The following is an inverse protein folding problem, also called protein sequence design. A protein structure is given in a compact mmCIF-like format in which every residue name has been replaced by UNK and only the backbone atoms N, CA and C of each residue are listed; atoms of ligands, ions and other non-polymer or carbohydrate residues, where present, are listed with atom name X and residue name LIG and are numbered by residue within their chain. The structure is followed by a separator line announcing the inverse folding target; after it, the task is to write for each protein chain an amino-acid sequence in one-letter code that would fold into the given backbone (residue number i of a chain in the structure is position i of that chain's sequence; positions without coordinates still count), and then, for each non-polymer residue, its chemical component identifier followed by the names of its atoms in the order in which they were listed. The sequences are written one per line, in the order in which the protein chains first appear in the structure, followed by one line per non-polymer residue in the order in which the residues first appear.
data_IF_106963759210
#
_entry.id   IF_106963759210
#
_cell.length_a   1.000
_cell.length_b   1.000
_cell.length_c   1.000
_cell.angle_alpha   90.00
_cell.angle_beta   90.00
_cell.angle_gamma   90.00
#
_symmetry.space_group_name_H-M   'P 1'
#
loop_
_entity.id
_entity.type
_entity.pdbx_description
1 polymer ?
#
# COMPACT_ATOMS: atom_id res chain seq x y z
N UNK A 1 5.12 -18.13 -1.79
CA UNK A 1 3.65 -17.88 -2.37
C UNK A 1 4.32 -16.69 -3.71
N UNK A 2 3.50 -17.17 -4.62
CA UNK A 2 3.32 -15.93 -5.72
C UNK A 2 2.42 -14.52 -5.96
N UNK A 3 3.34 -13.59 -5.47
CA UNK A 3 2.32 -12.32 -4.56
C UNK A 3 0.88 -11.84 -5.50
N UNK A 4 0.81 -12.64 -6.52
CA UNK A 4 -0.42 -12.46 -7.59
C UNK A 4 -1.31 -13.12 -6.96
N UNK A 5 -1.04 -14.04 -5.99
CA UNK A 5 -1.90 -14.81 -5.50
C UNK A 5 -3.27 -14.28 -4.27
N UNK A 6 -2.49 -13.86 -3.60
CA UNK A 6 -3.20 -12.75 -2.38
C UNK A 6 -3.99 -11.69 -2.63
N UNK A 7 -3.51 -11.38 -4.40
CA UNK A 7 -4.82 -9.66 -4.79
C UNK A 7 -5.61 -10.35 -5.02
N UNK A 8 -5.58 -11.58 -5.45
CA UNK A 8 -6.79 -12.06 -6.38
C UNK A 8 -7.83 -12.89 -5.45
N UNK A 9 -7.41 -13.01 -4.56
CA UNK A 9 -8.24 -13.72 -2.94
C UNK A 9 -9.31 -12.81 -2.18
N UNK A 10 -8.40 -11.53 -2.24
CA UNK A 10 -8.82 -10.53 -1.69
C UNK A 10 -10.18 -9.57 -2.37
N UNK A 11 -9.82 -9.42 -3.41
CA UNK A 11 -10.73 -9.08 -4.73
C UNK A 11 -11.64 -10.27 -5.10
N UNK A 12 -11.89 -10.91 -4.98
CA UNK A 12 -13.27 -12.19 -5.13
C UNK A 12 -13.94 -11.82 -4.00
N UNK A 13 -13.00 -11.92 -2.75
CA UNK A 13 -13.64 -12.03 -1.31
C UNK A 13 -14.25 -10.05 -1.06
N UNK A 14 -14.15 -8.92 -1.98
CA UNK A 14 -14.52 -7.94 -1.41
C UNK A 14 -15.85 -7.60 -2.64
N UNK A 15 -15.69 -8.03 -3.68
CA UNK A 15 -16.66 -8.37 -5.33
C UNK A 15 -17.78 -9.25 -4.57
N UNK A 16 -17.85 -10.43 -3.77
CA UNK A 16 -18.53 -11.54 -3.40
C UNK A 16 -19.43 -10.71 -2.49
N UNK A 17 -18.61 -9.80 -1.50
CA UNK A 17 -19.26 -9.13 -0.22
C UNK A 17 -20.60 -8.09 -1.02
N UNK A 18 -19.53 -7.21 -1.61
CA UNK A 18 -20.67 -6.22 -2.58
C UNK A 18 -22.18 -6.96 -2.58
N UNK A 19 -22.01 -7.80 -3.81
CA UNK A 19 -23.25 -8.84 -4.32
C UNK A 19 -23.68 -9.51 -3.47
N UNK A 20 -23.28 -9.94 -2.15
CA UNK A 20 -24.04 -10.29 -1.05
C UNK A 20 -24.58 -9.09 0.01
N UNK A 21 -23.79 -8.27 -0.13
CA UNK A 21 -24.97 -6.73 0.55
C UNK A 21 -26.13 -6.64 -0.13
N UNK A 22 -25.84 -6.21 -1.36
CA UNK A 22 -27.26 -5.98 -2.51
C UNK A 22 -28.38 -7.06 -2.31
N UNK A 23 -27.71 -8.22 -2.20
CA UNK A 23 -28.96 -9.55 -2.28
C UNK A 23 -29.40 -9.16 -0.84
N UNK A 24 -28.84 -8.79 0.37
CA UNK A 24 -29.88 -8.81 1.47
C UNK A 24 -30.37 -7.53 1.44
N UNK A 25 -29.69 -6.62 1.01
CA UNK A 25 -30.60 -5.48 0.93
C UNK A 25 -32.19 -5.49 0.49
N UNK A 26 -31.92 -6.10 -1.10
CA UNK A 26 -33.23 -6.40 -1.67
C UNK A 26 -34.14 -7.54 -1.00
N UNK A 27 -33.65 -8.13 -0.26
CA UNK A 27 -34.90 -8.94 0.90
C UNK A 27 -35.25 -9.09 1.93
N UNK A 28 -34.78 -7.32 2.25
CA UNK A 28 -34.81 -6.88 3.50
C UNK A 28 -36.77 -6.99 3.47
N UNK A 29 -37.15 -6.83 5.02
CA UNK A 29 -38.65 -6.89 5.55
C UNK A 29 -38.87 -5.69 5.22
N UNK A 30 -40.00 -4.86 4.25
CA UNK A 30 -40.44 -3.70 4.37
C UNK A 30 -41.85 -3.04 5.44
N UNK A 31 -41.95 -4.74 5.97
CA UNK A 31 -42.87 -4.12 7.49
C UNK A 31 -41.72 -4.02 8.43
N UNK A 32 -40.65 -4.19 8.54
CA UNK A 32 -39.79 -4.08 9.84
C UNK A 32 -39.92 -2.33 10.11
N UNK A 33 -39.55 -2.42 11.63
CA UNK A 33 -39.81 -0.79 12.00
C UNK A 33 -38.57 0.03 11.70
N UNK A 34 -37.55 -0.78 11.69
CA UNK A 34 -36.48 0.10 11.45
C UNK A 34 -35.65 -0.58 9.87
N UNK A 35 -37.33 -0.79 8.85
CA UNK A 35 -36.48 -0.98 7.55
C UNK A 35 -35.73 0.42 6.63
N UNK A 36 -35.86 1.74 7.30
CA UNK A 36 -35.46 2.92 6.60
C UNK A 36 -33.77 2.88 7.02
N UNK A 37 -33.96 2.71 8.70
CA UNK A 37 -32.18 2.52 9.00
C UNK A 37 -31.38 1.58 8.35
N UNK A 38 -31.88 0.06 8.49
CA UNK A 38 -31.75 -0.79 7.79
C UNK A 38 -30.96 -0.35 6.45
N UNK A 39 -31.88 -0.31 5.72
CA UNK A 39 -31.32 0.54 4.49
C UNK A 39 -30.53 0.97 4.06
N UNK A 40 -30.75 1.97 4.72
CA UNK A 40 -29.05 3.34 4.33
C UNK A 40 -28.45 2.64 5.11
N UNK A 41 -28.24 1.82 5.88
CA UNK A 41 -26.50 0.81 6.79
C UNK A 41 -26.50 0.22 5.53
N UNK A 42 -27.07 -0.50 4.72
CA UNK A 42 -26.98 -1.39 3.54
C UNK A 42 -26.19 -0.35 2.48
N UNK A 43 -26.95 0.64 2.51
CA UNK A 43 -25.99 1.45 0.92
C UNK A 43 -25.25 1.92 0.98
N UNK A 44 -24.86 3.02 2.24
CA UNK A 44 -24.08 3.29 2.52
C UNK A 44 -22.40 1.97 3.27
N UNK A 45 -22.39 0.85 3.02
CA UNK A 45 -21.98 -0.31 3.47
C UNK A 45 -21.49 -0.63 1.79
N UNK A 46 -22.88 -0.82 0.74
CA UNK A 46 -22.47 -1.00 -0.67
C UNK A 46 -21.58 0.00 -1.29
N UNK A 47 -21.78 1.26 -1.15
CA UNK A 47 -20.99 2.09 -1.58
C UNK A 47 -19.54 2.53 -1.18
N UNK A 48 -19.33 2.45 0.29
CA UNK A 48 -17.99 1.93 0.77
C UNK A 48 -17.17 1.23 0.39
N UNK A 49 -17.59 -0.75 0.17
CA UNK A 49 -17.30 -1.36 -0.57
C UNK A 49 -16.87 -1.19 -2.20
N UNK A 50 -17.78 -0.55 -2.76
CA UNK A 50 -17.07 0.08 -4.04
C UNK A 50 -16.55 0.41 -4.00
N UNK A 51 -16.28 1.72 -3.69
CA UNK A 51 -14.93 2.60 -3.39
C UNK A 51 -13.49 2.24 -3.32
N UNK A 52 -13.94 1.24 -1.93
CA UNK A 52 -12.44 0.37 -1.46
C UNK A 52 -12.28 -0.30 -3.13
N UNK A 53 -12.98 -1.06 -3.76
CA UNK A 53 -12.40 -1.64 -5.03
C UNK A 53 -12.17 -1.06 -6.20
N UNK A 54 -12.94 0.13 -6.28
CA UNK A 54 -12.19 0.91 -7.10
C UNK A 54 -10.63 1.63 -6.74
N UNK A 55 -10.25 1.84 -5.39
CA UNK A 55 -9.38 2.59 -5.24
C UNK A 55 -8.53 1.31 -5.03
N UNK A 56 -8.54 -0.20 -4.87
CA UNK A 56 -7.58 -1.35 -5.38
C UNK A 56 -7.42 -1.76 -7.08
N UNK A 57 -8.52 -1.05 -7.61
CA UNK A 57 -8.62 -1.02 -9.09
C UNK A 57 -7.62 0.33 -9.67
N UNK A 58 -7.06 1.00 -8.99
CA UNK A 58 -6.51 2.36 -9.21
C UNK A 58 -5.12 2.32 -8.78
N UNK A 59 -4.46 1.36 -7.88
CA UNK A 59 -3.69 1.05 -7.15
C UNK A 59 -2.71 0.04 -7.72
N UNK A 60 -3.89 -0.91 -8.57
CA UNK A 60 -2.94 -1.94 -8.95
C UNK A 60 -2.93 -1.49 -10.94
N UNK A 61 -3.73 -0.59 -11.75
CA UNK A 61 -2.83 0.18 -12.57
C UNK A 61 -1.98 0.57 -12.39
N UNK A 62 -1.54 1.45 -11.55
CA UNK A 62 -0.57 2.13 -11.29
C UNK A 62 1.16 1.41 -11.18
N UNK A 63 0.37 0.00 -10.01
CA UNK A 63 1.55 -0.89 -10.07
C UNK A 63 2.04 -1.57 -11.48
N UNK A 64 0.99 -2.12 -12.35
CA UNK A 64 1.00 -2.49 -13.69
C UNK A 64 2.08 -1.49 -14.06
N UNK A 65 1.72 -0.09 -14.28
CA UNK A 65 2.35 0.91 -15.03
C UNK A 65 3.91 1.17 -14.59
N UNK A 66 4.08 1.03 -13.05
CA UNK A 66 5.35 0.83 -12.77
C UNK A 66 6.28 0.13 -13.03
N UNK A 67 5.62 -1.35 -13.38
CA UNK A 67 6.39 -2.32 -13.35
C UNK A 67 6.99 -3.08 -14.83
N UNK A 68 5.85 -2.14 -15.78
CA UNK A 68 6.52 -2.37 -17.53
C UNK A 68 7.39 -0.85 -17.62
N UNK A 69 8.26 0.03 -16.52
CA UNK A 69 9.07 0.35 -16.49
C UNK A 69 10.49 -0.14 -16.23
N UNK A 70 11.13 -0.13 -17.51
CA UNK A 70 11.94 -0.57 -17.98
C UNK A 70 13.19 -0.13 -17.41
N UNK A 71 13.09 0.80 -17.51
CA UNK A 71 14.29 2.36 -16.70
C UNK A 71 14.55 1.84 -15.04
N UNK A 72 13.02 1.56 -14.19
CA UNK A 72 13.63 1.40 -13.32
C UNK A 72 13.77 -0.08 -13.16
N UNK A 73 13.34 -1.31 -13.96
CA UNK A 73 14.00 -2.77 -13.67
C UNK A 73 15.55 -1.91 -14.30
N UNK A 74 15.77 -1.46 -15.11
CA UNK A 74 17.38 -1.42 -15.44
C UNK A 74 18.05 -0.48 -14.45
N UNK A 75 17.46 0.00 -13.59
CA UNK A 75 17.94 0.96 -12.90
C UNK A 75 18.64 0.17 -11.51
N UNK A 76 17.43 -0.57 -10.99
CA UNK A 76 17.51 -1.51 -9.95
C UNK A 76 18.04 -2.91 -10.23
N UNK A 77 18.33 -3.11 -11.61
CA UNK A 77 19.02 -4.41 -11.86
C UNK A 77 20.73 -3.89 -11.76
N UNK A 78 21.23 -2.72 -12.78
CA UNK A 78 22.52 -2.27 -12.19
C UNK A 78 22.20 -1.97 -10.66
N UNK A 79 21.96 -1.86 -10.00
CA UNK A 79 22.18 -1.22 -8.34
C UNK A 79 22.75 -2.65 -7.71
N UNK A 80 21.77 -3.44 -8.14
CA UNK A 80 21.83 -5.27 -7.71
C UNK A 80 23.14 -5.87 -8.45
N UNK A 81 23.77 -5.39 -9.23
CA UNK A 81 24.81 -5.86 -9.69
C UNK A 81 26.14 -4.58 -9.32
N UNK A 82 25.99 -3.67 -8.84
CA UNK A 82 27.23 -2.90 -8.24
C UNK A 82 27.25 -2.98 -7.14
N UNK A 83 26.13 -3.16 -5.97
CA UNK A 83 26.35 -3.50 -4.77
C UNK A 83 27.25 -4.09 -4.10
N UNK A 84 27.44 -5.84 -5.35
CA UNK A 84 28.41 -6.84 -4.65
C UNK A 84 29.46 -6.11 -5.15
N UNK A 85 30.06 -5.29 -6.24
CA UNK A 85 31.48 -4.66 -6.32
C UNK A 85 31.51 -3.52 -5.58
N UNK A 86 30.99 -3.03 -4.75
CA UNK A 86 31.23 -1.87 -3.44
C UNK A 86 32.39 -2.56 -2.64
N UNK A 87 33.22 -1.30 -2.12
CA UNK A 87 33.74 -1.73 -1.14
C UNK A 87 32.87 -1.51 0.10
N UNK A 88 33.78 -2.64 1.33
CA UNK A 88 32.67 -2.90 2.53
C UNK A 88 32.54 -1.17 3.16
N UNK A 89 33.36 0.15 3.00
CA UNK A 89 33.41 1.35 2.99
C UNK A 89 31.91 1.83 2.60
N UNK A 90 32.08 1.44 0.78
CA UNK A 90 30.39 2.22 -0.07
C UNK A 90 29.48 1.00 0.44
N UNK A 91 29.32 0.04 1.06
CA UNK A 91 28.49 -0.76 1.54
C UNK A 91 27.68 -0.14 2.62
N UNK A 92 28.38 0.50 3.08
CA UNK A 92 28.31 0.85 5.01
C UNK A 92 27.63 2.42 4.72
N UNK A 93 28.35 3.00 3.91
CA UNK A 93 27.45 4.77 3.13
C UNK A 93 26.44 4.18 2.50
N UNK A 94 25.87 3.37 2.19
CA UNK A 94 24.52 2.84 1.36
C UNK A 94 23.33 2.69 2.93
N UNK A 95 23.95 1.74 3.32
CA UNK A 95 23.24 1.14 4.43
C UNK A 95 22.78 2.26 5.58
N UNK A 96 24.04 2.83 5.97
CA UNK A 96 23.58 4.07 6.61
C UNK A 96 22.48 5.24 6.04
N UNK A 97 22.66 5.70 4.88
CA UNK A 97 21.78 6.30 3.80
C UNK A 97 20.75 5.75 4.09
N UNK A 98 20.43 5.02 4.13
CA UNK A 98 19.23 4.02 4.02
C UNK A 98 18.41 3.98 5.97
N UNK A 99 18.96 4.51 6.69
CA UNK A 99 18.52 4.91 7.87
C UNK A 99 17.55 6.14 8.02
N UNK A 100 16.42 6.14 8.21
CA UNK A 100 15.65 7.46 8.79
C UNK A 100 15.92 8.25 9.84
N UNK A 101 15.56 6.72 10.59
CA UNK A 101 15.54 7.01 12.08
C UNK A 101 16.12 6.33 12.92
N UNK A 102 17.14 6.39 14.41
CA UNK A 102 17.61 5.92 15.28
C UNK A 102 16.54 6.21 16.76
N UNK A 103 15.51 5.28 17.23
CA UNK A 103 15.16 5.58 18.53
C UNK A 103 15.92 4.79 19.79
N UNK A 104 16.03 5.65 20.25
CA UNK A 104 16.45 4.51 21.78
C UNK A 104 15.59 4.50 22.60
N UNK A 105 14.93 3.85 23.77
CA UNK A 105 14.17 3.97 24.79
C UNK A 105 14.86 3.17 26.15
N UNK A 106 15.23 4.52 26.67
CA UNK A 106 16.01 3.96 27.92
C UNK A 106 14.98 3.43 28.90
N UNK A 107 14.33 3.42 28.81
CA UNK A 107 13.06 2.98 30.08
C UNK A 107 12.73 1.44 29.87
N UNK A 108 13.12 0.51 28.56
CA UNK A 108 13.10 -0.56 27.87
C UNK A 108 14.26 -1.21 27.86
N UNK A 109 15.14 -1.00 29.04
CA UNK A 109 16.77 -1.52 28.72
C UNK A 109 17.43 -0.95 27.93
N UNK A 110 17.34 -0.11 26.87
CA UNK A 110 17.67 0.61 25.77
C UNK A 110 17.38 -0.31 24.50
N UNK A 111 16.32 -0.23 24.28
CA UNK A 111 15.66 -1.05 23.31
C UNK A 111 16.31 0.29 21.92
N UNK A 112 17.05 -0.94 21.41
CA UNK A 112 16.88 -0.06 19.43
C UNK A 112 15.77 -0.31 19.00
N UNK A 113 15.10 0.83 18.03
CA UNK A 113 14.26 0.98 16.87
C UNK A 113 14.97 1.67 15.72
N UNK A 114 15.13 1.29 14.70
CA UNK A 114 15.90 1.70 13.70
C UNK A 114 14.99 1.90 12.38
N UNK A 115 14.42 3.15 12.04
CA UNK A 115 13.37 2.98 10.64
C UNK A 115 13.51 3.20 9.41
N UNK A 116 13.58 2.82 9.06
CA UNK A 116 14.67 2.39 7.36
C UNK A 116 13.78 3.24 6.45
N UNK A 117 14.46 3.85 5.64
CA UNK A 117 14.05 4.11 4.19
C UNK A 117 13.29 3.35 3.56
N UNK A 118 12.66 3.39 2.45
CA UNK A 118 12.65 2.46 1.35
C UNK A 118 13.55 2.54 -0.08
N UNK A 119 14.21 3.63 0.17
CA UNK A 119 15.00 3.82 -0.74
C UNK A 119 16.03 5.03 -0.42
N UNK A 120 17.74 4.08 -1.05
CA UNK A 120 18.80 4.98 -0.21
C UNK A 120 19.37 6.72 -1.01
N UNK A 121 17.93 7.16 -2.08
CA UNK A 121 17.99 8.46 -2.44
C UNK A 121 17.15 9.31 -2.10
N UNK A 122 17.78 10.05 -1.08
CA UNK A 122 17.37 11.24 -0.01
C UNK A 122 16.64 12.13 -0.56
N UNK A 123 17.15 12.84 -1.81
CA UNK A 123 16.68 13.70 -2.96
C UNK A 123 15.93 13.15 -3.62
N UNK A 124 15.55 12.05 -3.84
CA UNK A 124 14.35 11.62 -4.22
C UNK A 124 13.12 11.64 -3.48
N UNK A 125 13.39 11.00 -2.75
CA UNK A 125 12.54 11.02 -1.70
C UNK A 125 11.57 12.33 -1.31
N UNK A 126 12.36 13.40 -0.94
CA UNK A 126 12.59 14.60 -0.83
C UNK A 126 11.36 15.50 -2.05
N UNK A 127 11.83 14.92 -2.95
CA UNK A 127 11.08 15.98 -4.05
C UNK A 127 9.66 15.01 -4.19
N UNK A 128 9.82 13.67 -4.05
CA UNK A 128 8.51 13.09 -3.98
C UNK A 128 7.36 13.37 -2.75
N UNK A 129 8.20 13.88 -1.73
CA UNK A 129 7.42 14.55 -0.55
C UNK A 129 7.13 16.28 -1.05
N UNK A 130 7.56 17.02 -2.08
CA UNK A 130 7.62 18.10 -2.51
C UNK A 130 5.93 17.92 -3.52
N UNK A 131 6.75 16.93 -4.45
CA UNK A 131 4.88 16.78 -5.47
C UNK A 131 3.76 16.42 -4.47
N UNK A 132 4.03 15.51 -3.75
CA UNK A 132 2.39 15.44 -2.73
C UNK A 132 2.08 16.53 -2.02
N UNK A 133 3.17 17.69 -2.01
CA UNK A 133 2.17 19.00 -1.39
C UNK A 133 1.57 19.79 -2.25
N UNK A 134 1.91 19.80 -3.78
CA UNK A 134 1.62 20.64 -4.34
C UNK A 134 0.22 20.13 -5.00
N UNK A 135 -0.07 19.06 -4.59
CA UNK A 135 -0.98 18.00 -5.30
C UNK A 135 -2.33 18.58 -4.64
N UNK A 136 -1.61 18.67 -3.50
CA UNK A 136 -3.09 18.98 -2.26
C UNK A 136 -3.50 20.34 -1.69
#
# INVERSE_FOLDING_TARGET
MPKGVLFLFSFYHYFGLTEKLKYLLSTLDKNNEYFLELKEIFEMQILSTTNEIQEYHTTREQIDLLSEDVMQAELIGRFKQDIHNYTNEEKRAIFLLAIEKIGINFSKDNHIRIDYRLTPYVEIEDLMKQIDIEIA
#
